data_IF_745045832708
#
_entry.id   IF_745045832708
#
_cell.length_a   1.000
_cell.length_b   1.000
_cell.length_c   1.000
_cell.angle_alpha   90.00
_cell.angle_beta   90.00
_cell.angle_gamma   90.00
#
_symmetry.space_group_name_H-M   'P 1'
#
loop_
_entity.id
_entity.type
_entity.pdbx_description
1 polymer ?
#
# COMPACT_ATOMS: atom_id res chain seq x y z
N UNK A 1 -50.20 -20.30 -10.14
CA UNK A 1 -50.51 -19.77 -8.93
C UNK A 1 -49.71 -19.85 -8.14
N UNK A 2 -48.23 -20.11 -8.12
CA UNK A 2 -47.61 -19.26 -7.18
C UNK A 2 -47.71 -19.44 -5.52
N UNK A 3 -46.64 -19.81 -5.03
CA UNK A 3 -46.14 -18.69 -3.98
C UNK A 3 -45.11 -19.12 -3.01
N UNK A 4 -43.59 -18.63 -3.58
CA UNK A 4 -42.57 -17.93 -2.57
C UNK A 4 -41.96 -19.27 -2.14
N UNK A 5 -40.69 -19.53 -2.84
CA UNK A 5 -39.48 -20.03 -1.68
C UNK A 5 -39.15 -18.18 -1.25
N UNK A 6 -39.11 -18.80 0.11
CA UNK A 6 -37.80 -17.15 1.01
C UNK A 6 -36.76 -17.74 1.26
N UNK A 7 -36.00 -17.08 0.92
CA UNK A 7 -34.20 -17.65 1.06
C UNK A 7 -33.89 -16.37 2.46
N UNK A 8 -33.68 -17.51 3.27
CA UNK A 8 -32.63 -16.89 4.92
C UNK A 8 -31.81 -15.94 4.03
N UNK A 9 -31.74 -15.13 3.49
CA UNK A 9 -30.27 -14.19 3.52
C UNK A 9 -29.81 -13.65 5.05
N UNK A 10 -28.50 -14.41 4.80
CA UNK A 10 -27.91 -13.78 6.48
C UNK A 10 -27.51 -12.14 6.28
N UNK A 11 -28.15 -11.63 6.88
CA UNK A 11 -27.95 -9.94 7.49
C UNK A 11 -26.24 -10.38 7.81
N UNK A 12 -25.75 -10.43 7.06
CA UNK A 12 -23.76 -10.18 7.62
C UNK A 12 -24.11 -8.55 8.34
N UNK A 13 -24.24 -8.25 8.98
CA UNK A 13 -23.89 -6.72 9.39
C UNK A 13 -22.21 -6.71 9.16
N UNK A 14 -22.22 -6.29 8.71
CA UNK A 14 -20.88 -5.56 7.62
C UNK A 14 -21.04 -4.19 8.97
N UNK A 15 -20.13 -4.43 9.94
CA UNK A 15 -19.62 -2.83 10.46
C UNK A 15 -18.80 -2.52 10.22
N UNK A 16 -19.20 -1.40 9.29
CA UNK A 16 -19.37 -0.09 9.08
C UNK A 16 -18.64 1.19 10.16
N UNK A 17 -17.27 1.77 10.17
CA UNK A 17 -16.81 2.39 11.09
C UNK A 17 -15.96 1.96 12.37
N UNK A 18 -14.65 1.62 12.15
CA UNK A 18 -13.70 2.68 12.25
C UNK A 18 -12.95 3.11 11.60
N UNK A 19 -12.59 4.01 10.88
CA UNK A 19 -11.71 4.15 10.23
C UNK A 19 -10.54 4.78 10.88
N UNK A 20 -9.60 3.76 11.40
CA UNK A 20 -8.67 4.43 12.37
C UNK A 20 -7.85 2.82 13.01
N UNK A 21 -6.00 3.44 11.86
CA UNK A 21 -5.52 2.62 12.13
C UNK A 21 -5.50 1.71 11.23
N UNK A 22 -4.73 1.20 10.24
CA UNK A 22 -4.89 0.05 9.50
C UNK A 22 -4.63 -1.46 10.10
N UNK A 23 -5.39 -2.36 9.74
CA UNK A 23 -5.73 -3.30 10.93
C UNK A 23 -4.30 -4.29 10.92
N UNK A 24 -4.24 -5.03 12.09
CA UNK A 24 -3.16 -6.36 12.04
C UNK A 24 -2.96 -6.72 10.74
N UNK A 25 -4.00 -7.16 9.89
CA UNK A 25 -4.13 -8.07 8.67
C UNK A 25 -3.63 -6.97 7.72
N UNK A 26 -3.91 -5.70 7.49
CA UNK A 26 -2.95 -4.98 6.64
C UNK A 26 -2.03 -4.76 6.68
N UNK A 27 -1.41 -4.38 8.18
CA UNK A 27 0.71 -4.60 8.32
C UNK A 27 1.21 -6.40 8.02
N UNK A 28 -0.02 -7.10 8.42
CA UNK A 28 0.68 -8.23 7.40
C UNK A 28 1.15 -8.10 6.43
N UNK A 29 -0.50 -8.54 5.17
CA UNK A 29 -0.41 -8.27 3.68
C UNK A 29 0.83 -7.11 3.18
N UNK A 30 1.37 -6.07 3.74
CA UNK A 30 2.17 -5.19 3.34
C UNK A 30 3.77 -5.82 3.32
N UNK A 31 4.08 -6.56 4.99
CA UNK A 31 5.25 -7.07 5.59
C UNK A 31 5.03 -8.18 4.18
N UNK A 32 4.15 -9.44 3.52
CA UNK A 32 4.01 -10.08 2.67
C UNK A 32 4.48 -9.60 1.38
N UNK A 33 3.75 -8.66 0.61
CA UNK A 33 4.10 -7.35 0.10
C UNK A 33 5.75 -7.51 -0.13
N UNK A 34 6.42 -6.93 0.87
CA UNK A 34 7.08 -6.43 0.69
C UNK A 34 8.52 -7.66 1.17
N UNK A 35 8.72 -8.75 1.79
CA UNK A 35 9.45 -10.02 1.47
C UNK A 35 9.41 -10.33 -0.18
N UNK A 36 8.36 -10.92 -0.69
CA UNK A 36 7.76 -11.17 -1.75
C UNK A 36 7.46 -10.63 -3.25
N UNK A 37 7.40 -9.15 -3.06
CA UNK A 37 7.23 -8.19 -4.22
C UNK A 37 5.74 -8.88 -4.21
N UNK A 38 4.99 -8.51 -5.59
CA UNK A 38 3.73 -8.26 -5.86
C UNK A 38 3.73 -7.63 -7.43
N UNK A 39 2.30 -7.12 -7.52
CA UNK A 39 1.88 -6.56 -8.83
C UNK A 39 1.15 -5.58 -8.29
N UNK A 40 0.93 -4.89 -9.04
CA UNK A 40 -0.28 -3.28 -8.81
C UNK A 40 -1.96 -4.34 -8.47
N UNK A 41 -2.43 -5.17 -8.76
CA UNK A 41 -3.58 -5.49 -8.52
C UNK A 41 -3.69 -6.30 -7.06
N UNK A 42 -2.69 -7.18 -6.82
CA UNK A 42 -2.27 -7.77 -5.47
C UNK A 42 -2.18 -6.28 -4.63
N UNK A 43 -1.64 -5.19 -4.99
CA UNK A 43 -1.31 -4.27 -3.87
C UNK A 43 -2.74 -3.80 -3.59
N UNK A 44 -3.51 -3.50 -4.86
CA UNK A 44 -5.22 -2.56 -4.25
C UNK A 44 -6.02 -3.57 -3.51
N UNK A 45 -5.76 -5.26 -4.01
CA UNK A 45 -6.60 -6.20 -3.47
C UNK A 45 -6.31 -6.08 -1.67
N UNK A 46 -4.72 -5.95 -1.35
CA UNK A 46 -4.54 -6.46 0.07
C UNK A 46 -4.40 -4.50 0.65
N UNK A 47 -3.98 -4.07 -0.18
CA UNK A 47 -3.87 -2.81 0.60
C UNK A 47 -4.83 -1.62 0.30
N UNK A 48 -6.16 -2.09 -0.60
CA UNK A 48 -7.00 -0.65 -1.14
C UNK A 48 -6.54 0.02 -1.94
N UNK A 49 -7.04 0.93 -2.08
CA UNK A 49 -6.75 2.75 -2.40
C UNK A 49 -5.93 3.24 -1.85
N UNK A 50 -4.52 3.82 -2.46
CA UNK A 50 -4.02 4.69 -1.72
C UNK A 50 -4.33 6.35 -1.42
N UNK A 51 -3.80 6.67 -1.01
CA UNK A 51 -4.44 8.15 -0.25
C UNK A 51 -3.46 8.95 -0.77
N UNK A 52 -2.73 9.04 -1.85
CA UNK A 52 -1.80 9.61 -2.89
C UNK A 52 -1.03 8.53 -3.61
N UNK A 53 -0.85 9.41 -4.68
CA UNK A 53 0.10 8.79 -5.97
C UNK A 53 0.73 10.36 -6.27
N UNK A 54 2.12 9.82 -6.62
CA UNK A 54 2.86 10.54 -7.27
C UNK A 54 3.74 9.74 -8.25
N UNK A 55 4.28 10.52 -9.11
CA UNK A 55 5.36 10.00 -10.17
C UNK A 55 6.51 10.52 -9.78
N UNK A 56 7.54 9.48 -9.79
CA UNK A 56 9.23 9.86 -8.81
C UNK A 56 9.80 9.37 -10.00
N UNK A 57 10.85 9.98 -10.04
CA UNK A 57 12.42 9.88 -10.26
C UNK A 57 13.68 9.33 -9.46
N UNK A 58 13.92 8.45 -9.51
CA UNK A 58 14.53 7.75 -8.28
C UNK A 58 15.93 8.45 -8.37
N UNK A 59 16.05 9.49 -7.62
CA UNK A 59 17.78 10.39 -7.59
C UNK A 59 18.96 9.05 -6.67
N UNK A 60 18.42 8.87 -5.73
CA UNK A 60 19.58 8.07 -4.88
C UNK A 60 18.39 7.07 -4.80
N UNK A 61 18.51 5.46 -5.23
CA UNK A 61 18.21 3.96 -4.30
C UNK A 61 18.51 3.62 -3.71
N UNK A 62 19.59 4.01 -2.80
CA UNK A 62 19.70 3.74 -1.18
C UNK A 62 18.82 4.39 -0.50
N UNK A 63 18.14 5.57 -0.72
CA UNK A 63 17.45 6.34 0.43
C UNK A 63 16.07 5.14 0.49
N UNK A 64 15.30 4.54 -0.60
CA UNK A 64 14.67 3.38 -0.72
C UNK A 64 14.69 2.45 0.40
N UNK A 65 16.02 1.87 0.81
CA UNK A 65 16.63 1.13 1.20
C UNK A 65 16.49 1.09 2.65
N UNK A 66 16.82 2.27 3.16
CA UNK A 66 17.37 2.58 4.12
C UNK A 66 16.18 3.31 5.34
N UNK A 67 14.62 3.48 4.35
CA UNK A 67 13.96 3.53 5.18
C UNK A 67 12.86 2.84 4.89
N UNK A 68 12.94 1.89 4.17
CA UNK A 68 12.36 0.42 3.19
C UNK A 68 11.81 -0.70 4.56
N UNK A 69 11.09 -1.92 4.01
CA UNK A 69 10.76 -3.21 4.37
C UNK A 69 12.81 -3.54 3.81
N UNK A 70 13.23 -4.95 4.43
CA UNK A 70 13.69 -6.01 4.01
C UNK A 70 14.36 -5.86 2.97
N UNK A 71 13.97 -5.51 1.85
CA UNK A 71 14.22 -5.83 0.32
C UNK A 71 13.51 -4.57 -0.44
N UNK A 72 14.24 -4.64 -1.81
CA UNK A 72 13.31 -3.50 -2.98
C UNK A 72 14.71 -4.73 -4.03
N UNK A 73 13.61 -4.55 -4.51
CA UNK A 73 13.70 -5.51 -5.88
C UNK A 73 14.35 -5.23 -6.88
N UNK A 74 13.90 -3.83 -8.09
CA UNK A 74 14.99 -3.20 -8.77
C UNK A 74 14.85 -1.54 -8.73
N UNK A 75 15.21 -0.94 -7.83
CA UNK A 75 15.50 0.41 -8.02
C UNK A 75 16.59 0.82 -8.49
N UNK A 76 16.46 1.71 -9.61
CA UNK A 76 17.53 1.83 -10.71
C UNK A 76 17.63 3.75 -10.53
N UNK A 77 18.74 4.69 -10.69
CA UNK A 77 19.08 5.97 -10.54
C UNK A 77 18.34 6.17 -11.42
N UNK A 78 17.59 7.26 -11.92
CA UNK A 78 17.06 7.83 -13.20
C UNK A 78 15.92 7.13 -13.93
N UNK A 79 15.33 6.37 -13.15
CA UNK A 79 14.27 5.19 -12.98
C UNK A 79 12.75 6.41 -12.94
N UNK A 80 12.06 5.90 -13.89
CA UNK A 80 10.70 6.62 -13.51
C UNK A 80 9.80 5.83 -12.68
N UNK A 81 8.92 5.55 -11.63
CA UNK A 81 8.15 5.26 -10.80
C UNK A 81 7.22 6.08 -10.44
N UNK A 82 6.34 5.07 -10.02
CA UNK A 82 4.67 5.59 -9.61
C UNK A 82 4.51 5.10 -8.02
N UNK A 83 4.67 6.14 -7.14
CA UNK A 83 5.32 6.12 -5.84
C UNK A 83 3.45 6.02 -4.96
N UNK A 84 2.71 5.09 -4.17
CA UNK A 84 1.36 5.10 -3.86
C UNK A 84 1.87 5.58 -1.93
N UNK A 85 0.69 6.52 -1.59
CA UNK A 85 1.25 6.86 -0.73
C UNK A 85 -0.01 6.28 0.49
N UNK A 86 0.19 5.57 1.73
CA UNK A 86 -0.40 4.78 2.63
C UNK A 86 -0.53 5.38 4.04
N UNK A 87 -0.72 5.91 4.29
CA UNK A 87 -0.62 6.82 5.96
C UNK A 87 -1.44 6.07 6.94
N UNK A 88 -0.85 5.72 8.18
CA UNK A 88 -0.65 4.95 9.08
C UNK A 88 -0.97 6.28 10.73
N UNK A 89 -1.94 6.49 11.01
CA UNK A 89 -1.50 7.11 12.59
C UNK A 89 -0.42 8.32 11.94
N UNK A 90 1.11 8.37 12.54
CA UNK A 90 1.83 9.32 12.42
C UNK A 90 3.01 8.78 11.57
N UNK A 91 2.75 7.67 10.99
CA UNK A 91 3.46 7.43 9.30
C UNK A 91 2.86 6.73 8.52
N UNK A 92 3.48 6.46 7.65
CA UNK A 92 2.82 6.26 5.95
C UNK A 92 4.21 5.45 5.71
N UNK A 93 3.66 4.53 4.47
CA UNK A 93 4.28 3.51 3.72
C UNK A 93 4.09 4.00 2.27
N UNK A 94 5.26 3.96 1.11
CA UNK A 94 5.07 4.01 -0.05
C UNK A 94 5.10 2.93 -0.50
N UNK A 95 3.99 2.77 -1.30
CA UNK A 95 4.32 1.52 -2.46
C UNK A 95 4.73 2.00 -3.71
N UNK A 96 5.79 1.49 -4.08
CA UNK A 96 6.22 2.07 -5.16
C UNK A 96 6.46 0.92 -6.43
N UNK A 97 6.17 1.37 -7.15
CA UNK A 97 5.57 0.47 -8.63
C UNK A 97 6.20 1.06 -9.96
N UNK A 98 6.92 0.11 -10.72
CA UNK A 98 7.11 0.06 -12.38
C UNK A 98 6.12 -0.35 -13.11
N UNK A 99 4.98 0.28 -13.38
CA UNK A 99 3.97 -0.17 -14.35
C UNK A 99 2.91 -0.94 -13.62
N UNK A 100 3.23 -2.47 -13.51
CA UNK A 100 2.43 -3.15 -13.09
C UNK A 100 3.04 -4.10 -11.51
N UNK A 101 4.41 -3.43 -11.54
CA UNK A 101 5.35 -4.58 -10.74
C UNK A 101 5.59 -3.53 -9.53
N UNK A 102 5.52 -4.07 -8.41
CA UNK A 102 5.98 -3.63 -6.86
C UNK A 102 7.27 -3.62 -6.95
N UNK A 103 8.41 -2.92 -7.31
CA UNK A 103 9.99 -2.56 -6.22
C UNK A 103 9.88 -2.14 -5.52
N UNK A 104 9.64 -1.50 -4.57
CA UNK A 104 9.82 -1.71 -2.94
C UNK A 104 8.30 -0.95 -2.39
N UNK A 105 8.61 -1.17 -1.35
CA UNK A 105 7.70 -0.39 0.02
C UNK A 105 8.62 0.60 0.93
N UNK A 106 8.37 1.46 1.25
CA UNK A 106 9.39 2.72 2.36
C UNK A 106 8.35 3.29 2.96
N UNK A 107 8.59 2.80 4.19
CA UNK A 107 8.81 3.44 5.42
C UNK A 107 8.77 5.15 5.59
N UNK A 108 7.80 6.15 5.86
CA UNK A 108 7.93 7.20 5.45
C UNK A 108 7.63 8.18 7.00
N UNK A 109 8.42 8.46 7.98
CA UNK A 109 8.15 8.83 8.98
C UNK A 109 8.11 10.61 8.74
N UNK A 110 7.13 10.89 9.63
CA UNK A 110 6.37 12.05 9.23
C UNK A 110 7.55 12.95 9.50
N UNK A 111 8.10 12.70 10.83
CA UNK A 111 9.85 13.63 10.87
C UNK A 111 10.64 13.94 9.64
N UNK A 112 11.11 12.73 8.87
CA UNK A 112 11.75 12.81 7.70
C UNK A 112 11.00 11.89 6.69
N UNK A 113 10.17 13.18 5.68
CA UNK A 113 9.46 12.85 4.76
C UNK A 113 10.68 12.06 3.43
N UNK A 114 10.78 10.94 3.13
CA UNK A 114 11.33 10.45 1.80
C UNK A 114 11.05 11.52 0.30
N UNK A 115 9.74 11.84 0.16
CA UNK A 115 9.25 12.96 -0.65
C UNK A 115 8.92 14.54 -0.48
N UNK A 116 10.13 15.14 0.30
CA UNK A 116 9.94 15.66 0.82
C UNK A 116 8.38 16.76 1.06
N UNK A 117 7.30 15.58 0.79
CA UNK A 117 5.96 16.57 1.04
C UNK A 117 5.19 15.93 2.50
N UNK A 118 5.54 17.31 3.38
CA UNK A 118 3.96 16.99 4.24
C UNK A 118 2.26 16.83 3.30
N UNK A 119 2.04 16.42 4.07
CA UNK A 119 0.66 16.30 3.28
C UNK A 119 0.24 17.62 3.49
#
# INVERSE_FOLDING_TARGET
>A
MNRYVVLMILLMASGFAEATERSGQWRSNLHDLSENGGDKSQVLTLLGQSSAKRQVVVADPASYINHGPTRCFDVVKGQRLEAWFYPVGDVGYWVILDGQSLQCIAFEPFTAPLFGARP
#
